data_IF_348651976643
#
_entry.id   IF_348651976643
#
_cell.length_a   1.000
_cell.length_b   1.000
_cell.length_c   1.000
_cell.angle_alpha   90.00
_cell.angle_beta   90.00
_cell.angle_gamma   90.00
#
_symmetry.space_group_name_H-M   'P 1'
#
loop_
_entity.id
_entity.type
_entity.pdbx_description
1 polymer ?
#
# COMPACT_ATOMS: atom_id res chain seq x y z
N UNK A 1 -3.65 -20.15 -20.79
CA UNK A 1 -2.42 -19.39 -21.77
C UNK A 1 -3.23 -18.11 -22.07
N UNK A 2 -2.71 -17.22 -22.45
CA UNK A 2 -2.71 -15.74 -23.30
C UNK A 2 -2.80 -15.60 -24.87
N UNK A 3 -3.93 -15.67 -25.10
CA UNK A 3 -3.32 -15.07 -26.82
C UNK A 3 -3.56 -13.67 -27.02
N UNK A 4 -3.06 -13.38 -28.34
CA UNK A 4 -3.10 -12.40 -29.10
C UNK A 4 -4.29 -11.81 -29.11
N UNK A 5 -5.65 -12.41 -29.50
CA UNK A 5 -6.72 -11.91 -29.39
C UNK A 5 -7.39 -11.38 -27.65
N UNK A 6 -6.90 -12.05 -26.89
CA UNK A 6 -7.14 -11.87 -25.05
C UNK A 6 -7.04 -10.50 -25.41
N UNK A 7 -5.06 -10.01 -25.82
CA UNK A 7 -4.99 -8.80 -25.83
C UNK A 7 -5.81 -7.68 -26.50
N UNK A 8 -6.04 -7.92 -27.67
CA UNK A 8 -7.05 -6.87 -28.43
C UNK A 8 -8.52 -6.69 -27.67
N UNK A 9 -8.65 -7.81 -27.29
CA UNK A 9 -10.33 -7.49 -26.62
C UNK A 9 -10.26 -6.90 -25.06
N UNK A 10 -9.11 -7.14 -24.50
CA UNK A 10 -8.58 -6.39 -23.13
C UNK A 10 -8.30 -4.79 -23.41
N UNK A 11 -7.72 -4.52 -24.77
CA UNK A 11 -7.31 -3.13 -24.91
C UNK A 11 -8.56 -2.28 -25.42
N UNK A 12 -9.69 -3.40 -26.43
CA UNK A 12 -11.06 -2.66 -26.71
C UNK A 12 -11.65 -2.55 -25.72
N UNK A 13 -11.81 -3.32 -24.45
CA UNK A 13 -12.75 -3.20 -23.66
C UNK A 13 -12.22 -2.13 -22.43
N UNK A 14 -11.25 -1.46 -22.24
CA UNK A 14 -10.39 -1.26 -20.89
C UNK A 14 -9.53 0.34 -21.50
N UNK A 15 -9.35 0.28 -22.63
CA UNK A 15 -8.92 1.61 -23.19
C UNK A 15 -9.60 2.28 -23.70
N UNK A 16 -11.08 3.24 -22.85
CA UNK A 16 -11.72 4.12 -23.70
C UNK A 16 -11.58 5.57 -22.92
N UNK A 17 -12.12 6.13 -23.38
CA UNK A 17 -11.76 8.06 -23.53
C UNK A 17 -11.98 7.90 -21.64
N UNK A 18 -13.21 7.45 -21.35
CA UNK A 18 -13.56 7.94 -19.76
C UNK A 18 -12.52 7.37 -18.82
N UNK A 19 -11.55 6.65 -19.06
CA UNK A 19 -10.98 5.62 -18.51
C UNK A 19 -9.23 6.03 -18.36
N UNK A 20 -9.17 7.05 -19.00
CA UNK A 20 -7.66 8.08 -19.80
C UNK A 20 -7.66 9.21 -19.17
N UNK A 21 -6.25 9.24 -18.67
CA UNK A 21 -6.31 10.80 -18.02
C UNK A 21 -4.78 11.19 -18.72
N UNK A 22 -4.72 12.33 -19.12
CA UNK A 22 -3.49 12.84 -19.79
C UNK A 22 -2.97 13.72 -18.91
N UNK A 23 -1.91 13.66 -17.83
CA UNK A 23 -1.18 14.33 -17.50
C UNK A 23 0.24 14.98 -17.70
N UNK A 24 0.14 15.98 -17.16
CA UNK A 24 1.72 17.10 -18.01
C UNK A 24 1.88 17.89 -16.83
N UNK A 25 3.43 17.90 -16.55
CA UNK A 25 3.62 18.56 -15.50
C UNK A 25 5.12 19.35 -15.82
N UNK A 26 5.88 20.52 -16.16
CA UNK A 26 6.80 21.45 -16.21
C UNK A 26 6.08 22.84 -17.06
N UNK A 27 7.20 23.20 -17.29
CA UNK A 27 6.74 24.13 -18.58
C UNK A 27 6.00 23.80 -19.84
N UNK A 28 4.92 23.43 -19.71
CA UNK A 28 3.63 23.34 -20.40
C UNK A 28 3.12 24.02 -20.73
N UNK A 29 2.63 24.50 -21.55
CA UNK A 29 1.22 25.18 -22.04
C UNK A 29 0.13 24.18 -22.23
N UNK A 30 -1.58 24.64 -21.21
CA UNK A 30 -1.99 23.95 -20.98
C UNK A 30 -3.23 24.42 -22.76
N UNK A 31 -2.84 25.05 -23.50
CA UNK A 31 -3.93 25.37 -23.88
C UNK A 31 -3.60 24.32 -25.47
N UNK A 32 -1.92 24.17 -25.66
CA UNK A 32 -1.50 24.14 -26.42
C UNK A 32 -1.27 22.22 -26.24
N UNK A 33 -1.31 21.79 -24.81
CA UNK A 33 -1.71 20.18 -24.68
C UNK A 33 -3.16 19.86 -25.11
N UNK A 34 -4.12 20.90 -24.79
CA UNK A 34 -5.51 20.60 -25.22
C UNK A 34 -5.44 20.66 -26.84
N UNK A 35 -5.08 21.42 -27.71
CA UNK A 35 -5.08 20.87 -28.70
C UNK A 35 -4.56 19.40 -29.34
N UNK A 36 -3.65 19.66 -29.04
CA UNK A 36 -2.61 18.55 -29.04
C UNK A 36 -3.24 16.93 -28.81
N UNK A 37 -4.36 17.18 -27.77
CA UNK A 37 -4.92 16.03 -26.70
C UNK A 37 -6.41 15.95 -27.89
N UNK A 38 -6.68 16.49 -28.17
CA UNK A 38 -8.07 16.73 -29.49
C UNK A 38 -7.51 16.04 -30.70
N UNK A 39 -6.67 16.19 -31.27
CA UNK A 39 -5.72 16.44 -32.62
C UNK A 39 -6.01 14.09 -32.47
N UNK A 40 -4.76 14.43 -31.43
CA UNK A 40 -4.46 12.62 -31.52
C UNK A 40 -5.28 11.58 -30.54
N UNK A 41 -6.32 12.14 -29.57
CA UNK A 41 -6.83 11.21 -29.07
C UNK A 41 -8.44 11.50 -29.07
N UNK A 42 -9.10 12.27 -29.99
CA UNK A 42 -10.85 12.91 -30.12
C UNK A 42 -11.18 12.17 -30.60
N UNK A 43 -10.64 11.10 -31.47
CA UNK A 43 -11.31 9.95 -31.63
C UNK A 43 -11.05 8.11 -30.80
N UNK A 44 -11.39 8.60 -29.51
CA UNK A 44 -11.30 7.61 -28.72
C UNK A 44 -12.73 7.63 -28.34
N UNK A 45 -12.80 5.71 -28.01
CA UNK A 45 -14.27 5.49 -28.05
C UNK A 45 -14.75 5.57 -26.41
N UNK A 46 -16.06 6.25 -26.42
CA UNK A 46 -16.34 7.20 -25.78
C UNK A 46 -17.08 5.95 -24.70
N UNK A 47 -18.05 5.24 -25.13
CA UNK A 47 -18.57 3.91 -24.97
C UNK A 47 -17.97 2.96 -24.28
N UNK A 48 -18.28 2.12 -23.42
CA UNK A 48 -18.50 0.57 -23.21
C UNK A 48 -19.31 0.15 -22.13
N UNK A 49 -19.87 -0.59 -22.25
CA UNK A 49 -20.70 -1.05 -21.09
C UNK A 49 -20.14 -1.62 -20.00
N UNK A 50 -20.46 -0.80 -18.80
CA UNK A 50 -19.84 -1.02 -17.56
C UNK A 50 -19.12 0.51 -17.30
N UNK A 51 -19.28 1.35 -17.50
CA UNK A 51 -18.88 2.40 -17.12
C UNK A 51 -19.33 2.78 -16.03
N UNK A 52 -20.30 2.98 -15.39
CA UNK A 52 -21.17 2.55 -14.17
C UNK A 52 -21.13 1.23 -13.51
N UNK A 53 -20.77 0.20 -13.81
CA UNK A 53 -20.98 -0.97 -13.04
C UNK A 53 -20.57 -0.88 -11.30
N UNK A 54 -21.01 -1.18 -10.68
CA UNK A 54 -20.28 -1.04 -9.35
C UNK A 54 -19.69 -1.78 -9.13
N UNK A 55 -18.62 -1.29 -8.38
CA UNK A 55 -17.41 -1.84 -7.49
C UNK A 55 -18.13 -3.41 -6.90
N UNK A 56 -17.63 -4.79 -7.55
CA UNK A 56 -18.09 -5.95 -6.61
C UNK A 56 -17.17 -5.20 -5.45
N UNK A 57 -18.02 -5.12 -4.01
CA UNK A 57 -17.46 -4.52 -3.10
C UNK A 57 -16.37 -5.82 -2.80
N UNK A 58 -15.10 -5.14 -2.33
CA UNK A 58 -13.49 -6.33 -1.93
C UNK A 58 -14.10 -6.29 -0.21
N UNK A 59 -13.78 -7.77 0.17
CA UNK A 59 -13.67 -8.30 1.58
C UNK A 59 -12.86 -8.68 2.05
N UNK A 60 -12.33 -8.39 3.27
CA UNK A 60 -11.22 -8.58 3.77
C UNK A 60 -11.75 -9.51 4.88
N UNK A 61 -10.86 -10.80 4.95
CA UNK A 61 -10.55 -12.04 5.32
C UNK A 61 -10.30 -12.67 6.58
N UNK A 62 -9.34 -11.56 6.33
CA UNK A 62 -8.00 -11.77 8.05
C UNK A 62 -7.82 -13.26 8.29
N UNK A 63 -6.50 -13.44 7.48
CA UNK A 63 -6.37 -15.14 7.42
C UNK A 63 -4.70 -15.28 7.52
N UNK A 64 -4.24 -16.17 7.66
CA UNK A 64 -2.83 -16.33 8.02
C UNK A 64 -1.97 -16.91 6.53
N UNK A 65 -0.74 -17.26 5.89
CA UNK A 65 -0.67 -17.89 5.19
C UNK A 65 1.32 -18.05 5.68
N UNK A 66 1.82 -19.43 5.70
CA UNK A 66 3.08 -19.70 6.06
C UNK A 66 3.76 -20.52 5.39
N UNK A 67 5.02 -19.89 4.36
CA UNK A 67 5.59 -20.67 3.72
C UNK A 67 7.18 -20.61 4.57
N UNK A 68 7.48 -22.05 5.08
CA UNK A 68 8.41 -22.39 5.68
C UNK A 68 9.22 -22.95 5.08
N UNK A 69 10.77 -21.75 4.91
CA UNK A 69 11.98 -22.15 4.14
C UNK A 69 13.04 -22.32 5.58
N UNK A 70 13.63 -23.36 5.78
CA UNK A 70 14.64 -23.32 6.72
C UNK A 70 16.17 -23.12 5.66
N UNK A 71 16.27 -22.91 4.48
CA UNK A 71 17.61 -22.55 4.34
C UNK A 71 17.37 -21.15 3.91
N UNK A 72 15.96 -20.27 3.94
CA UNK A 72 16.21 -18.79 4.12
C UNK A 72 16.99 -17.90 5.48
N UNK A 73 18.05 -17.38 5.55
CA UNK A 73 18.60 -16.98 6.64
C UNK A 73 18.00 -16.07 7.88
N UNK A 74 17.04 -15.48 7.19
CA UNK A 74 15.65 -14.20 7.46
C UNK A 74 14.39 -14.77 7.61
N UNK A 75 13.47 -14.38 8.46
CA UNK A 75 12.31 -14.29 7.96
C UNK A 75 11.38 -13.24 8.06
N UNK A 76 10.61 -13.00 6.62
CA UNK A 76 10.22 -12.24 6.09
C UNK A 76 8.68 -12.51 6.50
N UNK A 77 7.80 -10.89 7.10
CA UNK A 77 6.72 -11.32 7.36
C UNK A 77 6.15 -9.96 7.41
N UNK A 78 4.75 -9.93 7.06
CA UNK A 78 4.14 -9.34 6.83
C UNK A 78 2.49 -9.21 7.02
N UNK A 79 2.11 -8.21 8.24
CA UNK A 79 1.08 -8.14 8.90
C UNK A 79 0.30 -6.78 8.24
N UNK A 80 -1.16 -7.02 8.60
CA UNK A 80 -1.71 -6.16 7.86
C UNK A 80 -3.15 -6.25 8.71
N UNK A 81 -4.14 -4.93 8.69
CA UNK A 81 -5.29 -5.08 9.01
C UNK A 81 -6.15 -4.49 7.66
N UNK A 82 -7.68 -4.63 7.64
CA UNK A 82 -8.44 -3.87 6.40
C UNK A 82 -7.82 -2.29 6.90
N UNK A 83 -8.32 -1.63 5.99
CA UNK A 83 -7.89 -0.23 6.28
C UNK A 83 -9.21 0.36 5.11
N UNK A 84 -9.03 1.86 4.57
CA UNK A 84 -9.87 2.21 4.19
C UNK A 84 -9.67 2.64 2.47
N UNK A 85 -10.78 2.91 1.73
CA UNK A 85 -10.57 3.44 0.46
C UNK A 85 -9.76 4.63 0.15
N UNK A 86 -9.57 5.11 -0.97
CA UNK A 86 -8.96 6.63 -1.26
C UNK A 86 -10.07 7.61 -1.31
N UNK A 87 -11.29 7.46 -0.76
CA UNK A 87 -11.80 8.73 -0.64
C UNK A 87 -12.29 8.52 0.63
N UNK A 88 -12.22 8.03 1.50
CA UNK A 88 -12.74 7.61 2.90
C UNK A 88 -11.45 8.95 3.48
N UNK A 89 -12.40 9.48 4.71
CA UNK A 89 -11.48 11.02 5.25
C UNK A 89 -10.99 9.89 6.40
N UNK A 90 -10.46 8.90 6.64
CA UNK A 90 -9.89 7.79 7.22
C UNK A 90 -8.27 7.47 6.80
N UNK A 91 -8.50 8.09 5.49
CA UNK A 91 -6.93 7.42 4.73
C UNK A 91 -5.80 8.32 5.00
N UNK A 92 -6.04 9.71 5.19
CA UNK A 92 -5.50 11.01 5.71
C UNK A 92 -4.92 10.39 7.51
N UNK A 93 -5.74 10.32 8.30
CA UNK A 93 -5.35 9.32 9.48
C UNK A 93 -4.74 8.54 9.39
N UNK A 94 -4.97 7.25 8.61
CA UNK A 94 -4.00 6.10 8.13
C UNK A 94 -2.81 6.40 7.69
N UNK A 95 -2.82 7.38 6.90
CA UNK A 95 -1.33 7.97 6.49
C UNK A 95 0.01 8.35 7.53
N UNK A 96 -0.98 9.48 8.37
CA UNK A 96 -0.02 9.82 9.84
C UNK A 96 0.13 8.50 10.70
N UNK A 97 -0.66 7.45 10.94
CA UNK A 97 -0.33 6.50 12.16
C UNK A 97 0.31 5.62 11.17
N UNK A 98 1.08 5.47 10.29
CA UNK A 98 2.00 5.04 8.80
C UNK A 98 3.44 5.70 9.62
N UNK A 99 3.22 6.94 9.64
CA UNK A 99 4.55 7.63 9.82
C UNK A 99 4.40 7.97 11.23
N UNK A 100 3.86 7.47 11.78
CA UNK A 100 4.15 7.49 13.36
C UNK A 100 4.59 6.20 13.67
N UNK A 101 4.06 5.12 13.14
CA UNK A 101 5.19 3.50 13.27
C UNK A 101 6.42 3.60 12.60
N UNK A 102 6.45 4.43 11.55
CA UNK A 102 7.47 4.46 10.91
C UNK A 102 8.05 3.49 10.23
N UNK A 103 9.27 3.78 9.81
CA UNK A 103 9.94 2.64 9.14
C UNK A 103 11.58 2.75 9.93
N UNK A 104 12.42 1.52 10.27
CA UNK A 104 13.66 1.71 10.74
C UNK A 104 14.40 0.26 10.04
N UNK A 105 15.77 0.62 9.92
CA UNK A 105 16.46 -1.02 9.86
C UNK A 105 17.59 -0.46 10.29
N UNK A 106 18.70 -1.50 10.52
CA UNK A 106 20.40 -1.45 10.78
C UNK A 106 20.97 -0.96 10.30
N UNK A 107 20.96 -0.08 8.94
CA UNK A 107 21.75 0.83 7.86
C UNK A 107 21.22 2.03 8.12
N UNK A 108 20.45 2.42 9.25
CA UNK A 108 19.93 4.01 9.17
C UNK A 108 20.41 4.61 10.26
N UNK A 109 21.32 5.56 9.96
CA UNK A 109 22.68 6.54 10.43
C UNK A 109 22.22 6.92 11.81
N UNK A 110 20.68 6.92 12.06
CA UNK A 110 20.42 7.06 13.62
C UNK A 110 20.54 5.90 15.07
N UNK A 111 20.40 4.94 13.75
CA UNK A 111 20.71 3.73 14.82
C UNK A 111 19.07 3.42 15.77
N UNK A 112 20.08 3.32 17.50
CA UNK A 112 18.78 3.19 18.25
C UNK A 112 18.47 4.95 18.67
N UNK A 113 18.30 5.64 18.18
CA UNK A 113 18.17 7.04 18.28
C UNK A 113 16.99 7.88 16.97
N UNK A 114 16.89 7.39 16.80
CA UNK A 114 15.20 7.29 16.06
C UNK A 114 14.27 7.73 16.74
N UNK A 115 12.94 8.23 15.96
CA UNK A 115 11.89 8.96 16.54
C UNK A 115 11.05 8.14 16.65
N UNK A 116 11.08 6.98 16.49
CA UNK A 116 9.95 6.22 16.41
C UNK A 116 10.36 5.03 17.86
N UNK A 117 9.22 4.89 18.68
CA UNK A 117 9.33 4.22 19.96
C UNK A 117 9.95 2.45 19.14
N UNK A 118 9.38 2.09 18.11
CA UNK A 118 9.58 0.56 17.80
C UNK A 118 10.89 0.65 16.96
N UNK A 119 10.98 1.87 16.55
CA UNK A 119 12.54 2.10 16.36
C UNK A 119 14.04 1.52 17.25
N UNK A 120 13.45 2.59 18.50
CA UNK A 120 14.49 2.37 19.55
C UNK A 120 14.26 0.93 20.49
N UNK A 121 13.19 0.19 20.14
CA UNK A 121 13.59 -1.11 21.09
C UNK A 121 13.71 -2.03 19.89
N UNK A 122 13.78 -1.99 18.30
CA UNK A 122 13.99 -2.97 17.37
C UNK A 122 15.81 -2.65 17.83
N UNK A 123 16.32 -1.28 17.64
CA UNK A 123 17.87 -1.53 17.80
C UNK A 123 18.07 -2.30 19.36
N UNK A 124 17.91 -1.65 20.48
CA UNK A 124 18.22 -1.82 21.63
C UNK A 124 18.13 -3.69 22.04
N UNK A 125 16.89 -4.33 21.80
CA UNK A 125 16.62 -5.45 21.62
C UNK A 125 16.70 -6.18 20.85
N UNK A 126 17.65 -5.93 19.48
CA UNK A 126 17.97 -6.42 18.51
C UNK A 126 16.47 -7.51 17.81
N UNK A 127 15.22 -6.59 17.47
CA UNK A 127 13.84 -7.51 17.49
C UNK A 127 13.96 -7.64 15.96
N UNK A 128 14.67 -7.08 15.33
CA UNK A 128 14.78 -7.30 13.88
C UNK A 128 15.41 -6.23 12.38
N UNK A 129 15.96 -7.15 11.82
CA UNK A 129 16.54 -6.63 10.89
C UNK A 129 16.38 -4.81 9.99
N UNK A 130 14.79 -5.24 9.51
CA UNK A 130 14.22 -4.27 9.26
C UNK A 130 12.62 -4.32 9.60
N UNK A 131 12.07 -3.15 10.16
CA UNK A 131 10.36 -2.86 9.50
C UNK A 131 10.36 -1.79 8.29
N UNK A 132 8.76 -2.02 8.37
CA UNK A 132 8.44 -1.07 7.30
C UNK A 132 7.10 -1.01 7.59
N UNK A 133 6.28 0.61 8.27
CA UNK A 133 4.90 0.71 7.98
C UNK A 133 4.46 1.03 6.41
N UNK A 134 3.14 0.59 6.24
CA UNK A 134 2.74 0.65 5.41
C UNK A 134 1.46 1.08 5.27
N UNK A 135 0.22 1.72 4.61
CA UNK A 135 -0.81 2.05 3.76
C UNK A 135 -0.85 2.19 2.40
N UNK A 136 -1.59 0.97 2.06
CA UNK A 136 -2.16 0.49 0.61
C UNK A 136 -3.89 1.32 0.72
N UNK A 137 -3.87 2.22 0.02
CA UNK A 137 -5.51 2.49 -0.11
C UNK A 137 -5.89 1.67 -1.81
N UNK A 138 -6.68 1.02 -2.25
CA UNK A 138 -7.83 1.01 -3.24
C UNK A 138 -8.59 1.79 -3.30
N UNK A 139 -9.74 1.49 -4.46
CA UNK A 139 -11.05 2.35 -4.28
C UNK A 139 -12.06 2.24 -3.74
N UNK A 140 -12.33 0.85 -3.01
CA UNK A 140 -13.24 0.13 -1.81
C UNK A 140 -13.09 -0.17 -0.53
N UNK A 141 -11.77 -0.69 -0.48
CA UNK A 141 -10.84 -1.17 0.68
C UNK A 141 -9.21 -0.45 0.64
N UNK A 142 -8.97 -1.33 1.72
CA UNK A 142 -7.66 -0.52 2.09
C UNK A 142 -6.42 -1.42 2.85
N UNK A 143 -5.31 -1.87 2.82
CA UNK A 143 -4.40 -2.48 4.14
C UNK A 143 -3.16 -1.80 4.64
N UNK A 144 -3.80 -1.67 5.91
CA UNK A 144 -2.65 -0.92 6.88
C UNK A 144 -1.99 -1.90 7.42
N UNK A 145 0.09 -1.75 7.71
CA UNK A 145 0.03 -2.92 8.62
C UNK A 145 1.41 -2.37 8.65
N UNK A 146 2.84 -3.61 8.41
CA UNK A 146 4.05 -3.63 8.66
C UNK A 146 4.52 -4.53 8.09
N UNK A 147 5.36 -4.83 7.42
CA UNK A 147 6.40 -5.58 6.80
C UNK A 147 7.30 -5.41 7.64
N UNK A 148 8.23 -6.90 8.33
CA UNK A 148 9.36 -6.90 8.88
C UNK A 148 9.94 -8.35 8.64
N UNK A 149 11.80 -7.96 8.63
CA UNK A 149 12.42 -8.87 8.11
C UNK A 149 13.29 -9.07 9.66
N UNK A 150 13.34 -10.42 9.80
CA UNK A 150 13.90 -10.81 11.54
C UNK A 150 14.63 -12.21 11.62
N UNK A 151 15.41 -12.51 12.42
CA UNK A 151 16.05 -13.67 12.77
C UNK A 151 14.90 -14.49 13.06
N UNK A 152 14.95 -15.89 12.28
CA UNK A 152 13.93 -16.86 12.58
C UNK A 152 13.79 -17.31 14.63
N UNK A 153 14.40 -16.98 15.43
CA UNK A 153 14.35 -17.49 16.73
C UNK A 153 13.91 -16.18 17.35
N UNK A 154 13.38 -14.81 16.52
CA UNK A 154 13.00 -13.31 16.83
C UNK A 154 11.72 -13.34 16.68
N UNK A 155 10.84 -14.26 15.92
CA UNK A 155 9.95 -13.86 14.69
C UNK A 155 8.78 -13.44 16.36
N UNK A 156 8.11 -14.28 17.25
CA UNK A 156 7.59 -14.36 18.33
C UNK A 156 7.82 -12.70 18.93
N UNK A 157 9.06 -11.91 19.51
CA UNK A 157 9.43 -10.74 20.22
C UNK A 157 9.19 -9.93 19.14
N UNK A 158 9.37 -9.90 17.89
CA UNK A 158 9.26 -8.56 16.87
C UNK A 158 8.04 -8.31 16.56
N UNK A 159 6.99 -9.67 16.22
CA UNK A 159 5.58 -9.38 16.39
C UNK A 159 5.00 -9.14 17.70
N UNK A 160 5.21 -9.03 18.69
CA UNK A 160 4.42 -8.43 19.81
C UNK A 160 4.98 -7.23 20.23
N UNK A 161 6.17 -6.85 19.96
CA UNK A 161 6.59 -5.37 19.91
C UNK A 161 5.99 -4.99 18.97
N UNK A 162 5.27 -4.92 17.72
CA UNK A 162 4.68 -4.24 16.39
C UNK A 162 3.64 -3.89 17.07
N UNK A 163 2.45 -5.38 17.66
CA UNK A 163 1.02 -5.18 18.16
C UNK A 163 1.37 -3.97 19.35
N UNK A 164 2.35 -4.27 20.23
CA UNK A 164 2.67 -3.30 21.25
C UNK A 164 2.29 -1.87 21.06
N UNK A 165 3.00 -1.41 19.83
CA UNK A 165 3.09 -0.35 19.04
C UNK A 165 2.20 0.47 18.43
N UNK A 166 1.18 -0.83 17.68
CA UNK A 166 -0.29 -0.25 17.46
C UNK A 166 -1.30 -0.45 18.20
N UNK A 167 -1.44 -0.79 19.56
CA UNK A 167 -2.20 -0.47 20.94
C UNK A 167 -1.91 0.62 21.61
N UNK A 168 -0.76 1.09 21.10
CA UNK A 168 0.02 1.77 22.01
C UNK A 168 -0.70 3.47 21.12
N UNK A 169 -0.30 3.48 20.24
CA UNK A 169 -1.00 4.47 19.09
C UNK A 169 -1.83 4.42 18.37
N UNK A 170 -2.42 3.19 18.69
CA UNK A 170 -4.36 3.26 17.75
C UNK A 170 -5.32 3.58 18.47
N UNK A 171 -4.94 3.30 20.34
CA UNK A 171 -5.71 3.70 21.02
C UNK A 171 -6.69 4.69 20.88
N UNK A 172 -6.51 5.57 19.79
CA UNK A 172 -7.34 6.69 19.62
C UNK A 172 -8.88 6.42 18.72
N UNK A 173 -8.83 5.43 18.19
CA UNK A 173 -9.78 5.19 17.43
C UNK A 173 -11.19 4.07 17.51
N UNK A 174 -10.70 3.29 18.83
CA UNK A 174 -12.03 2.51 19.29
C UNK A 174 -12.41 2.35 20.62
N UNK A 175 -12.62 4.02 21.32
CA UNK A 175 -13.32 4.38 22.31
C UNK A 175 -14.61 5.38 21.75
N UNK A 176 -15.41 5.26 20.49
CA UNK A 176 -16.25 5.96 20.43
C UNK A 176 -17.47 4.58 19.33
#
# INVERSE_FOLDING_TARGET
SIKKADLLKYVGTHYIAPRMVLAAAGGVNHDQLIRLSEEHFGKLKADSPGYLTDLVPCRFTGSEIRVRDDDMPLAHIAIAVESTGWADADTIPLMVASTIVGNWDRSMAGGGHVATRLGQQANKYNLCHSYQAFNTCYTDTGLWGTYLVTDRMRIDDAMSAIQDEWYFNLRFKYFL
#
